data_IF_377990338424
#
_entry.id   IF_377990338424
#
_cell.length_a   1.000
_cell.length_b   1.000
_cell.length_c   1.000
_cell.angle_alpha   90.00
_cell.angle_beta   90.00
_cell.angle_gamma   90.00
#
_symmetry.space_group_name_H-M   'P 1'
#
loop_
_entity.id
_entity.type
_entity.pdbx_description
1 polymer ?
#
# COMPACT_ATOMS: atom_id res chain seq x y z
N UNK A 1 -3.37 12.23 -6.24
CA UNK A 1 -2.51 11.81 -5.37
C UNK A 1 -3.02 12.41 -3.75
N UNK A 2 -3.21 12.08 -2.73
CA UNK A 2 -2.90 12.95 -1.80
C UNK A 2 -2.64 14.02 -1.43
N UNK A 3 -3.16 15.49 -1.19
CA UNK A 3 -3.04 16.72 -1.50
C UNK A 3 -2.01 17.30 -0.62
N UNK A 4 -2.02 16.86 0.67
CA UNK A 4 -1.47 17.33 2.17
C UNK A 4 -1.38 15.70 3.04
N UNK A 5 -0.94 15.67 4.10
CA UNK A 5 0.06 14.89 5.06
C UNK A 5 -1.24 13.96 5.54
N UNK A 6 -1.50 12.99 6.29
CA UNK A 6 -2.45 12.47 6.86
C UNK A 6 -1.86 11.05 7.42
N UNK A 7 -2.55 11.07 8.72
CA UNK A 7 -2.92 9.58 9.26
C UNK A 7 -3.80 9.02 8.90
N UNK A 8 -3.55 7.35 8.40
CA UNK A 8 -4.92 6.76 8.97
C UNK A 8 -4.70 5.68 9.84
N UNK A 9 -5.86 5.12 10.34
CA UNK A 9 -5.69 4.49 11.44
C UNK A 9 -6.74 3.24 11.02
N UNK A 10 -6.23 1.75 10.90
CA UNK A 10 -7.42 0.55 10.42
C UNK A 10 -7.22 -0.38 11.29
N UNK A 11 -8.26 -1.03 10.73
CA UNK A 11 -8.15 -2.87 11.21
C UNK A 11 -7.51 -3.35 9.95
N UNK A 12 -6.96 -4.53 10.20
CA UNK A 12 -6.23 -5.67 9.17
C UNK A 12 -6.58 -6.79 9.22
N UNK A 13 -6.33 -7.60 8.43
CA UNK A 13 -7.10 -9.37 8.81
C UNK A 13 -6.15 -9.20 7.32
N UNK A 14 -5.33 -10.50 7.91
CA UNK A 14 -4.34 -11.51 7.01
C UNK A 14 -5.08 -12.67 6.49
N UNK A 15 -5.38 -13.58 6.09
CA UNK A 15 -5.62 -15.26 5.91
C UNK A 15 -4.88 -15.60 4.90
N UNK A 16 -4.15 -16.87 5.52
CA UNK A 16 -3.50 -17.73 3.96
C UNK A 16 -4.73 -19.18 4.50
N UNK A 17 -3.94 -20.31 4.06
CA UNK A 17 -4.09 -21.82 3.64
C UNK A 17 -4.53 -22.19 5.23
N UNK A 18 -3.48 -21.88 6.62
CA UNK A 18 -3.20 -22.29 7.91
C UNK A 18 -4.01 -21.69 8.58
N UNK A 19 -3.76 -20.32 8.85
CA UNK A 19 -4.37 -19.17 9.67
C UNK A 19 -4.88 -18.16 9.05
N UNK A 20 -5.61 -17.19 10.47
CA UNK A 20 -6.13 -15.90 9.92
C UNK A 20 -5.74 -15.28 11.23
N UNK A 21 -5.00 -14.15 10.73
CA UNK A 21 -4.13 -12.90 12.07
C UNK A 21 -4.84 -11.65 11.64
N UNK A 22 -5.68 -11.20 12.50
CA UNK A 22 -5.92 -9.46 12.90
C UNK A 22 -5.69 -8.58 13.29
N UNK A 23 -5.76 -7.35 13.39
CA UNK A 23 -5.16 -6.47 14.52
C UNK A 23 -5.53 -5.17 13.93
N UNK A 24 -4.79 -3.86 14.42
CA UNK A 24 -4.36 -2.66 13.98
C UNK A 24 -3.85 -2.11 13.60
N UNK A 25 -3.72 -0.99 13.01
CA UNK A 25 -2.58 -0.07 11.99
C UNK A 25 -2.67 1.34 12.15
N UNK A 26 -1.69 1.69 11.22
CA UNK A 26 -1.65 3.33 11.33
C UNK A 26 -0.99 3.45 10.13
N UNK A 27 -0.87 4.35 9.01
CA UNK A 27 -0.31 4.37 8.24
C UNK A 27 -0.10 5.97 8.08
N UNK A 28 1.31 6.98 8.28
CA UNK A 28 1.36 7.84 8.21
C UNK A 28 2.12 8.48 7.16
N UNK A 29 1.31 9.22 6.07
CA UNK A 29 1.69 9.77 4.61
C UNK A 29 2.16 10.99 4.45
N UNK A 30 3.48 11.46 4.19
CA UNK A 30 3.74 12.62 4.03
C UNK A 30 3.93 12.84 2.49
N UNK A 31 3.88 13.40 1.27
CA UNK A 31 3.57 13.98 0.37
C UNK A 31 5.20 14.48 0.25
N UNK A 32 6.04 14.34 -0.96
CA UNK A 32 6.09 13.67 -1.98
C UNK A 32 5.79 12.27 -2.19
N UNK A 33 6.66 11.57 -1.09
CA UNK A 33 7.26 10.06 -1.11
C UNK A 33 7.41 9.29 0.36
N UNK A 34 7.05 9.43 1.34
CA UNK A 34 7.22 9.02 2.50
C UNK A 34 6.03 8.44 3.16
N UNK A 35 6.28 7.41 3.21
CA UNK A 35 4.60 6.28 4.08
C UNK A 35 5.78 5.61 5.12
N UNK A 36 5.14 5.71 6.14
CA UNK A 36 4.92 5.01 7.29
C UNK A 36 3.89 4.06 7.52
N UNK A 37 4.75 2.85 7.93
CA UNK A 37 3.30 1.57 8.09
C UNK A 37 3.80 1.47 9.41
N UNK A 38 2.64 1.67 10.25
CA UNK A 38 2.45 0.49 11.16
C UNK A 38 1.05 -0.60 11.16
N UNK A 39 1.41 -1.86 12.03
CA UNK A 39 0.39 -2.62 12.54
C UNK A 39 1.33 -3.52 13.51
N UNK A 40 -0.03 -4.10 14.12
CA UNK A 40 0.15 -4.90 15.35
C UNK A 40 -1.17 -5.41 15.35
N UNK A 41 -0.84 -7.01 15.37
CA UNK A 41 -1.72 -7.74 15.62
C UNK A 41 -2.54 -8.12 17.21
N UNK A 42 -3.65 -8.74 16.85
CA UNK A 42 -4.38 -8.86 18.26
C UNK A 42 -3.80 -9.49 19.32
N UNK A 43 -3.68 -9.25 20.55
CA UNK A 43 -3.49 -9.94 21.78
C UNK A 43 -1.48 -9.51 21.36
N UNK A 44 -1.30 -8.53 20.70
CA UNK A 44 0.46 -8.09 20.50
C UNK A 44 1.08 -9.52 19.79
N UNK A 45 0.76 -10.28 18.80
CA UNK A 45 1.10 -11.42 18.05
C UNK A 45 1.07 -10.83 16.83
N UNK A 46 2.53 -10.59 16.63
CA UNK A 46 3.10 -10.61 15.45
C UNK A 46 2.92 -8.61 15.14
N UNK A 47 3.65 -7.68 15.03
CA UNK A 47 3.90 -6.13 15.44
C UNK A 47 4.68 -6.44 14.12
N UNK A 48 5.09 -4.87 13.09
CA UNK A 48 5.96 -4.73 12.88
C UNK A 48 6.01 -3.52 12.25
N UNK A 49 6.75 -2.36 11.87
CA UNK A 49 6.77 -1.44 11.39
C UNK A 49 7.81 -0.97 10.13
N UNK A 50 7.37 0.15 8.73
CA UNK A 50 8.10 -0.43 7.73
C UNK A 50 8.25 1.75 7.77
N UNK A 51 9.29 2.20 7.03
CA UNK A 51 9.07 3.36 6.20
C UNK A 51 9.82 3.25 5.27
N UNK A 52 9.17 3.80 4.23
CA UNK A 52 9.25 3.68 2.92
C UNK A 52 9.34 4.84 2.17
N UNK A 53 10.46 5.12 1.56
CA UNK A 53 10.43 6.62 0.66
C UNK A 53 10.40 6.51 -0.60
N UNK A 54 9.57 6.68 -1.47
CA UNK A 54 9.64 6.89 -2.80
C UNK A 54 9.62 4.92 -3.36
N UNK A 55 10.14 4.19 -4.27
CA UNK A 55 9.98 2.87 -4.47
C UNK A 55 11.06 1.96 -3.12
N UNK A 56 11.59 2.66 -1.94
CA UNK A 56 12.60 1.90 -1.33
C UNK A 56 12.54 2.00 0.21
N UNK A 57 12.73 0.70 0.55
CA UNK A 57 12.23 0.54 2.36
C UNK A 57 13.36 1.72 2.70
N UNK A 58 13.57 2.28 3.63
CA UNK A 58 14.52 2.85 4.61
C UNK A 58 15.27 1.92 5.81
N UNK A 59 13.81 1.23 6.44
CA UNK A 59 13.95 0.37 7.48
C UNK A 59 12.82 -0.09 7.56
N UNK A 60 12.76 -1.59 8.56
CA UNK A 60 11.43 -2.46 8.59
C UNK A 60 12.05 -3.06 9.65
N UNK A 61 11.07 -3.35 10.69
CA UNK A 61 11.22 -3.47 12.15
C UNK A 61 10.19 -4.86 12.39
N UNK A 62 10.24 -5.77 12.94
CA UNK A 62 11.06 -6.75 12.85
C UNK A 62 11.95 -6.68 11.36
N UNK A 63 12.95 -7.60 10.95
CA UNK A 63 13.21 -7.52 9.63
C UNK A 63 12.38 -8.72 9.23
N UNK A 64 11.76 -8.39 7.45
CA UNK A 64 10.75 -8.98 7.01
C UNK A 64 9.11 -9.19 6.97
N UNK A 65 9.06 -8.47 8.33
CA UNK A 65 7.49 -8.31 8.71
C UNK A 65 6.57 -7.90 8.07
N UNK A 66 6.50 -6.61 7.42
CA UNK A 66 6.46 -6.00 6.31
C UNK A 66 6.35 -6.54 5.09
N UNK A 67 7.20 -7.36 4.18
CA UNK A 67 7.41 -8.17 3.38
C UNK A 67 6.59 -9.70 3.22
N UNK A 68 6.65 -9.74 4.53
CA UNK A 68 5.74 -11.34 4.87
C UNK A 68 3.96 -10.65 4.56
N UNK A 69 3.83 -9.54 4.69
CA UNK A 69 2.35 -9.23 4.61
C UNK A 69 1.83 -8.49 3.72
N UNK A 70 3.30 -7.66 2.17
CA UNK A 70 3.47 -7.15 1.22
C UNK A 70 4.62 -7.19 0.67
N UNK A 71 4.43 -7.92 -0.44
CA UNK A 71 5.26 -8.45 -0.96
C UNK A 71 6.20 -7.29 -2.27
N UNK A 72 5.69 -6.17 -2.07
CA UNK A 72 6.34 -5.54 -2.88
C UNK A 72 6.08 -3.91 -2.51
N UNK A 73 6.97 -2.78 -2.67
CA UNK A 73 6.28 -1.54 -2.33
C UNK A 73 5.32 -0.71 -3.03
N UNK A 74 5.34 -1.08 -4.16
CA UNK A 74 4.40 -0.03 -5.17
C UNK A 74 3.04 -1.28 -4.46
N UNK A 75 3.05 -2.30 -4.29
CA UNK A 75 1.83 -2.66 -3.83
C UNK A 75 1.29 -1.96 -2.27
N UNK A 76 2.55 -1.87 -1.66
CA UNK A 76 2.04 -1.16 -0.38
C UNK A 76 1.22 0.06 -0.60
N UNK A 77 1.89 1.16 -1.80
CA UNK A 77 1.61 2.29 -2.32
C UNK A 77 0.03 2.23 -2.66
N UNK A 78 -0.20 1.19 -2.86
CA UNK A 78 -1.27 0.97 -3.52
C UNK A 78 -2.15 0.43 -2.85
N UNK A 79 -2.38 0.21 -1.50
CA UNK A 79 -3.03 -0.20 -0.23
C UNK A 79 -3.38 1.47 -0.01
N UNK A 80 -2.95 2.25 0.00
CA UNK A 80 -3.03 4.16 0.19
C UNK A 80 -3.67 4.33 -0.92
N UNK A 81 -4.28 4.31 -1.89
CA UNK A 81 -4.30 4.58 -3.34
C UNK A 81 -3.83 5.57 -3.75
N UNK A 82 -2.24 5.10 -3.95
CA UNK A 82 -1.12 6.22 -4.42
C UNK A 82 -0.38 5.10 -5.57
N UNK A 83 -0.37 5.67 -6.84
CA UNK A 83 -0.08 4.87 -7.24
C UNK A 83 1.91 5.12 -7.53
N UNK A 84 3.05 4.39 -7.65
CA UNK A 84 4.14 4.56 -7.81
C UNK A 84 5.05 4.14 -8.75
N UNK A 85 6.03 4.67 -9.49
CA UNK A 85 7.13 3.56 -10.49
C UNK A 85 8.04 2.84 -9.85
N UNK A 86 8.30 2.04 -10.06
CA UNK A 86 8.72 0.99 -8.98
C UNK A 86 10.41 1.23 -9.43
N UNK A 87 10.44 2.10 -10.33
CA UNK A 87 12.62 2.51 -10.21
C UNK A 87 12.29 3.64 -11.54
N UNK A 88 13.57 4.53 -11.27
CA UNK A 88 14.26 5.04 -12.12
C UNK A 88 14.22 4.19 -13.24
N UNK A 89 14.17 5.18 -14.63
CA UNK A 89 14.20 4.35 -16.20
C UNK A 89 13.05 3.64 -16.48
N UNK A 90 11.72 3.35 -15.57
CA UNK A 90 10.82 2.81 -16.09
C UNK A 90 9.99 3.58 -16.87
N UNK A 91 9.74 2.49 -18.42
CA UNK A 91 8.77 3.11 -19.78
C UNK A 91 7.07 3.18 -18.92
N UNK A 92 6.59 4.10 -19.25
CA UNK A 92 4.97 4.51 -18.59
C UNK A 92 4.37 4.74 -19.90
N UNK A 93 3.55 3.45 -20.26
CA UNK A 93 2.07 3.81 -21.11
C UNK A 93 0.87 3.99 -20.42
N UNK A 94 -0.21 4.33 -20.88
CA UNK A 94 -1.39 4.95 -20.56
C UNK A 94 -3.06 4.86 -21.46
N UNK A 95 -3.53 4.86 -21.26
CA UNK A 95 -4.62 4.38 -21.71
C UNK A 95 -5.82 5.20 -20.70
N UNK A 96 -6.75 6.44 -20.90
CA UNK A 96 -7.78 6.77 -20.58
C UNK A 96 -9.31 6.70 -21.26
N UNK A 97 -10.35 6.49 -20.55
CA UNK A 97 -11.55 6.27 -21.08
C UNK A 97 -12.46 6.89 -19.87
N UNK A 98 -12.97 7.49 -20.37
CA UNK A 98 -14.29 7.88 -19.89
C UNK A 98 -13.97 8.14 -17.90
N UNK A 99 -14.42 7.39 -17.23
CA UNK A 99 -14.39 6.68 -16.09
C UNK A 99 -13.09 5.73 -15.79
N UNK A 100 -11.94 5.75 -16.43
CA UNK A 100 -11.41 4.64 -16.46
C UNK A 100 -10.12 5.72 -16.97
N UNK A 101 -9.05 5.46 -15.70
CA UNK A 101 -7.52 5.89 -16.14
C UNK A 101 -7.01 4.20 -15.59
N UNK A 102 -6.17 3.87 -16.97
CA UNK A 102 -4.74 2.52 -16.81
C UNK A 102 -3.79 3.45 -17.19
N UNK A 103 -2.87 2.83 -16.46
CA UNK A 103 -0.92 2.55 -16.69
C UNK A 103 -0.70 1.86 -16.10
N UNK A 104 0.73 1.11 -17.24
CA UNK A 104 1.81 0.38 -16.87
C UNK A 104 3.16 1.23 -16.71
N UNK A 105 3.79 1.19 -15.67
CA UNK A 105 5.24 0.91 -15.45
C UNK A 105 5.88 -0.14 -15.85
N UNK A 106 6.74 -0.48 -17.09
CA UNK A 106 7.78 -1.46 -17.32
C UNK A 106 8.67 -1.08 -16.90
N UNK A 107 10.07 -1.72 -16.30
CA UNK A 107 11.19 -1.74 -15.94
C UNK A 107 11.77 -3.15 -15.92
N UNK A 108 12.54 -3.02 -17.60
CA UNK A 108 12.80 -4.73 -17.99
C UNK A 108 11.33 -5.71 -18.05
N UNK A 109 11.82 -6.74 -17.87
CA UNK A 109 10.79 -7.79 -17.86
C UNK A 109 9.68 -7.81 -16.78
N UNK A 110 10.08 -6.43 -15.56
CA UNK A 110 9.37 -6.27 -14.34
C UNK A 110 7.71 -5.50 -14.87
N UNK A 111 6.58 -5.52 -14.28
CA UNK A 111 5.62 -4.25 -14.55
C UNK A 111 4.73 -4.30 -13.74
N UNK A 112 4.38 -2.59 -13.25
CA UNK A 112 3.43 -2.78 -12.33
C UNK A 112 2.31 -1.63 -13.39
N UNK A 113 0.93 -2.46 -13.34
CA UNK A 113 -0.12 -1.78 -13.62
C UNK A 113 -1.13 -1.35 -12.67
N UNK A 114 -1.65 -0.77 -13.39
CA UNK A 114 -2.52 0.27 -12.51
C UNK A 114 -3.82 0.93 -13.42
N UNK A 115 -4.94 0.57 -12.66
CA UNK A 115 -6.10 1.14 -13.46
C UNK A 115 -7.05 2.05 -11.74
N UNK A 116 -7.16 3.02 -12.32
CA UNK A 116 -8.08 4.46 -11.33
C UNK A 116 -9.48 4.14 -12.55
N UNK A 117 -10.86 3.84 -11.65
CA UNK A 117 -11.83 4.14 -11.53
C UNK A 117 -12.43 5.36 -10.97
N UNK A 118 -13.41 5.72 -11.29
CA UNK A 118 -14.14 6.63 -10.70
C UNK A 118 -15.64 6.57 -10.62
N UNK A 119 -16.46 6.91 -9.84
CA UNK A 119 -17.92 6.94 -9.81
C UNK A 119 -18.04 7.09 -8.27
N UNK A 120 -19.39 6.64 -7.91
CA UNK A 120 -19.35 6.69 -6.54
C UNK A 120 -18.61 6.46 -5.35
N UNK A 121 -17.74 5.63 -5.97
CA UNK A 121 -16.84 5.33 -5.11
C UNK A 121 -15.69 5.02 -6.01
N UNK A 122 -14.82 5.51 -6.07
CA UNK A 122 -13.34 5.59 -6.78
C UNK A 122 -12.30 4.12 -6.13
N UNK A 123 -11.71 3.48 -7.38
CA UNK A 123 -11.24 2.79 -7.14
C UNK A 123 -9.81 2.70 -7.52
N UNK A 124 -8.57 2.42 -6.54
CA UNK A 124 -7.31 2.12 -7.38
C UNK A 124 -7.28 0.54 -7.25
N UNK A 125 -6.67 -0.21 -8.77
CA UNK A 125 -6.44 -1.50 -8.39
C UNK A 125 -4.89 -1.81 -9.59
N UNK A 126 -3.76 -2.48 -8.70
CA UNK A 126 -2.60 -2.50 -8.95
C UNK A 126 -2.52 -4.16 -9.05
N UNK A 127 -1.70 -4.23 -10.18
CA UNK A 127 -1.33 -5.83 -10.47
C UNK A 127 0.71 -5.60 -10.57
N UNK A 128 1.37 -6.00 -9.87
CA UNK A 128 2.66 -6.09 -10.04
C UNK A 128 2.94 -7.42 -10.79
N UNK A 129 3.96 -7.42 -11.49
CA UNK A 129 4.58 -8.99 -12.22
C UNK A 129 6.10 -8.31 -12.15
N UNK A 130 6.64 -9.64 -11.76
CA UNK A 130 8.32 -9.88 -12.21
C UNK A 130 8.17 -11.00 -12.87
N UNK A 131 9.35 -10.56 -14.11
CA UNK A 131 9.15 -11.58 -15.56
C UNK A 131 8.44 -12.51 -15.95
N UNK A 132 6.90 -11.45 -16.05
CA UNK A 132 5.46 -11.91 -16.55
C UNK A 132 4.79 -12.78 -15.40
N UNK A 133 5.48 -13.29 -13.93
CA UNK A 133 4.69 -13.77 -13.26
C UNK A 133 3.65 -12.89 -12.07
N UNK A 134 2.91 -13.17 -11.53
CA UNK A 134 2.14 -12.03 -10.73
C UNK A 134 2.69 -12.11 -9.53
N UNK A 135 3.09 -10.85 -8.45
CA UNK A 135 3.93 -11.12 -7.82
C UNK A 135 2.61 -10.88 -6.80
N UNK A 136 1.21 -10.19 -6.93
CA UNK A 136 0.32 -9.35 -6.08
C UNK A 136 -0.36 -7.96 -6.48
N UNK A 137 -1.29 -8.48 -6.04
CA UNK A 137 -2.99 -7.82 -7.07
C UNK A 137 -3.51 -6.84 -5.87
N UNK A 138 -3.40 -5.65 -5.37
CA UNK A 138 -4.26 -4.74 -4.50
C UNK A 138 -5.91 -3.87 -5.49
N UNK A 139 -6.58 -3.67 -4.55
CA UNK A 139 -7.53 -2.43 -4.96
C UNK A 139 -7.98 -2.01 -3.74
N UNK A 140 -7.65 -0.56 -3.80
CA UNK A 140 -8.04 -0.04 -2.74
C UNK A 140 -9.73 1.43 -2.95
N UNK A 141 -10.19 1.12 -2.22
CA UNK A 141 -11.44 2.32 -2.10
C UNK A 141 -11.85 2.74 -1.58
N UNK A 142 -12.02 4.30 -2.21
CA UNK A 142 -12.04 5.84 -1.26
C UNK A 142 -13.20 6.25 -1.57
N UNK A 143 -13.97 7.37 -0.91
CA UNK A 143 -14.90 8.55 -1.09
C UNK A 143 -14.46 9.23 -1.95
N UNK A 144 -14.99 9.79 -3.10
CA UNK A 144 -15.12 11.01 -4.41
C UNK A 144 -14.43 12.31 -3.37
N UNK A 145 -14.73 12.52 -1.73
CA UNK A 145 -13.82 13.42 -0.93
C UNK A 145 -12.61 13.15 -0.83
N UNK A 146 -11.95 12.22 -1.07
CA UNK A 146 -10.77 11.70 -0.65
C UNK A 146 -10.33 10.23 0.48
N UNK A 147 -11.80 10.60 1.18
CA UNK A 147 -12.02 9.30 2.28
C UNK A 147 -11.44 8.11 1.95
N UNK A 148 -10.59 7.51 2.49
CA UNK A 148 -10.05 6.10 2.26
C UNK A 148 -11.16 4.79 2.74
N UNK A 149 -11.53 4.24 2.70
CA UNK A 149 -13.19 3.02 2.78
C UNK A 149 -11.90 1.44 3.47
N UNK A 150 -11.56 1.00 2.20
CA UNK A 150 -10.86 -0.51 2.45
C UNK A 150 -9.74 -0.26 1.28
N UNK A 151 -9.10 -1.41 1.40
CA UNK A 151 -7.94 -2.00 0.49
C UNK A 151 -7.65 -3.52 1.00
N UNK A 152 -7.21 -4.41 -0.32
CA UNK A 152 -7.36 -5.62 -0.41
C UNK A 152 -5.90 -5.91 -0.93
N UNK A 153 -5.40 -6.75 -0.87
CA UNK A 153 -4.09 -7.48 -1.37
C UNK A 153 -4.61 -8.72 -1.65
N UNK A 154 -3.83 -10.03 -2.45
CA UNK A 154 -4.25 -10.62 -2.98
C UNK A 154 -2.39 -11.55 -3.22
N UNK A 155 -2.05 -12.45 -2.71
CA UNK A 155 -0.44 -12.58 -3.30
C UNK A 155 -1.03 -14.32 -4.17
N UNK A 156 -0.44 -14.18 -5.70
CA UNK A 156 -1.00 -15.66 -6.02
C UNK A 156 -0.25 -17.18 -5.72
N UNK A 157 1.26 -16.75 -5.43
CA UNK A 157 2.23 -17.70 -5.13
C UNK A 157 1.66 -17.91 -3.68
N UNK A 158 1.59 -17.48 -3.16
CA UNK A 158 1.01 -18.07 -1.34
C UNK A 158 -0.24 -17.70 -1.45
N UNK A 159 -1.04 -18.54 -1.81
CA UNK A 159 -2.63 -18.11 -1.54
C UNK A 159 -2.84 -17.24 0.44
N UNK A 160 -2.45 -16.18 -0.33
CA UNK A 160 -2.55 -15.33 1.10
C UNK A 160 -3.50 -13.97 0.62
N UNK A 161 -3.93 -13.36 1.68
CA UNK A 161 -5.14 -12.26 1.27
C UNK A 161 -5.04 -11.23 2.58
N UNK A 162 -4.79 -9.84 2.41
CA UNK A 162 -4.87 -9.24 2.84
C UNK A 162 -5.86 -8.14 3.52
N UNK A 163 -6.48 -8.09 3.85
CA UNK A 163 -7.79 -7.03 4.20
C UNK A 163 -7.43 -5.74 5.17
N UNK A 164 -7.83 -4.49 4.75
CA UNK A 164 -7.73 -3.32 5.49
C UNK A 164 -8.76 -2.66 5.41
N UNK A 165 -9.08 -2.33 6.78
CA UNK A 165 -10.44 -1.63 6.48
C UNK A 165 -10.06 0.14 7.80
N UNK A 166 -10.31 0.61 6.96
CA UNK A 166 -10.32 2.43 7.36
C UNK A 166 -11.22 2.57 8.08
N UNK A 167 -11.14 3.80 9.24
CA UNK A 167 -11.80 3.92 10.71
C UNK A 167 -11.62 5.09 10.92
N UNK A 168 -10.44 6.00 10.78
CA UNK A 168 -9.98 7.13 11.17
C UNK A 168 -9.09 7.68 9.75
N UNK A 169 -9.10 9.04 9.34
CA UNK A 169 -8.10 9.61 8.72
C UNK A 169 -8.04 11.17 9.47
N UNK A 170 -6.94 11.45 9.85
CA UNK A 170 -6.40 12.85 10.84
C UNK A 170 -5.57 13.23 9.68
N UNK A 171 -6.08 14.87 8.57
CA UNK A 171 -5.02 15.59 8.39
C UNK A 171 -3.78 15.98 8.92
N UNK A 172 -2.98 16.13 8.60
CA UNK A 172 -1.76 17.03 9.05
C UNK A 172 -0.70 17.83 8.42
N UNK A 173 -0.44 19.28 9.24
CA UNK A 173 0.26 19.74 8.32
C UNK A 173 1.80 19.20 7.93
N UNK A 174 2.03 18.30 8.78
CA UNK A 174 3.41 17.72 8.43
C UNK A 174 3.55 16.65 9.62
N UNK A 175 4.66 16.07 9.38
CA UNK A 175 4.69 14.74 10.91
C UNK A 175 6.79 15.47 11.48
N UNK A 176 6.48 15.55 12.31
CA UNK A 176 7.88 15.50 13.02
C UNK A 176 8.71 14.61 12.57
N UNK A 177 10.21 14.79 12.32
CA UNK A 177 11.21 14.30 12.53
C UNK A 177 11.06 12.70 12.90
N UNK A 178 10.91 12.57 14.44
CA UNK A 178 11.08 11.47 15.34
C UNK A 178 10.07 10.44 14.14
N UNK A 179 8.72 10.80 13.61
CA UNK A 179 7.74 9.85 13.42
C UNK A 179 8.75 9.16 12.17
N UNK A 180 9.37 9.09 11.69
CA UNK A 180 10.27 8.60 10.48
C UNK A 180 11.26 7.76 10.88
N UNK A 181 11.88 7.63 12.59
CA UNK A 181 12.90 7.26 13.09
C UNK A 181 12.50 5.36 13.44
N UNK A 182 13.18 4.54 13.07
CA UNK A 182 12.86 3.13 13.24
C UNK A 182 12.71 3.23 14.74
N UNK A 183 11.39 2.60 15.54
CA UNK A 183 11.12 1.93 16.95
C UNK A 183 12.57 1.40 17.22
N UNK A 184 13.11 1.74 18.49
CA UNK A 184 13.54 1.18 19.43
C UNK A 184 13.14 -0.64 19.06
N UNK A 185 14.17 -1.41 19.24
CA UNK A 185 14.02 -2.90 19.30
C UNK A 185 13.20 -3.46 20.77
#
# INVERSE_FOLDING_TARGET
>A
MPTGSARHRFRWLYQDEKSSKGGRGSANLAPPDSLRFDFAGSLGLGKGAAFVVGDSAQWVVPARSVEELVPSVPLLWALFGIARAPGAGATLSGLVQENRVAWRYAAGPDTVDYLRVTGEVITLHAEMRRAGKVVGRSRMSRKPDGTPLTAFLSVPSVPAKLEITFYETSPSPGFPPQTWRAPAE
#
